data_IF_856713846007
#
_entry.id   IF_856713846007
#
_cell.length_a   1.000
_cell.length_b   1.000
_cell.length_c   1.000
_cell.angle_alpha   90.00
_cell.angle_beta   90.00
_cell.angle_gamma   90.00
#
_symmetry.space_group_name_H-M   'P 1'
#
loop_
_entity.id
_entity.type
_entity.pdbx_description
1 polymer ?
2 non-polymer ?
3 non-polymer ?
4 water ?
#
# COMPACT_ATOMS: atom_id res chain seq x y z
N UNK A 15 11.47 -6.50 -31.91
CA UNK A 15 11.11 -6.43 -30.49
C UNK A 15 10.45 -7.72 -29.99
N UNK A 16 10.81 -8.15 -28.79
CA UNK A 16 10.16 -9.33 -28.21
C UNK A 16 8.70 -9.02 -27.94
N UNK A 17 7.86 -10.05 -28.01
CA UNK A 17 6.44 -9.91 -27.76
C UNK A 17 6.02 -10.96 -26.74
N UNK A 18 5.24 -10.56 -25.74
CA UNK A 18 4.80 -11.48 -24.69
C UNK A 18 3.29 -11.49 -24.64
N UNK A 19 2.71 -12.69 -24.71
CA UNK A 19 1.27 -12.91 -24.59
C UNK A 19 0.49 -11.77 -25.22
N UNK A 20 0.87 -11.45 -26.46
CA UNK A 20 0.11 -10.55 -27.26
C UNK A 20 0.62 -9.14 -27.40
N UNK A 21 1.76 -8.78 -26.80
CA UNK A 21 2.19 -7.42 -27.07
C UNK A 21 3.68 -7.19 -26.83
N UNK A 22 4.12 -6.06 -27.35
CA UNK A 22 5.53 -5.75 -27.57
C UNK A 22 6.14 -5.21 -26.29
N UNK A 23 7.39 -5.61 -26.04
CA UNK A 23 8.23 -5.04 -25.00
C UNK A 23 9.44 -4.40 -25.67
N UNK A 24 9.39 -3.08 -25.89
CA UNK A 24 10.48 -2.37 -26.56
C UNK A 24 11.62 -2.06 -25.58
N UNK A 25 12.16 -3.13 -24.99
CA UNK A 25 13.08 -2.99 -23.86
C UNK A 25 14.51 -3.29 -24.24
N UNK A 26 14.79 -3.62 -25.50
CA UNK A 26 16.10 -4.07 -25.91
C UNK A 26 16.99 -2.92 -26.26
N UNK A 27 18.30 -3.20 -26.45
CA UNK A 27 18.89 -4.53 -26.34
C UNK A 27 19.29 -4.96 -24.93
N UNK A 28 19.26 -4.05 -23.95
CA UNK A 28 19.80 -4.38 -22.63
C UNK A 28 19.06 -5.55 -21.98
N UNK A 29 17.75 -5.67 -22.20
CA UNK A 29 16.93 -6.67 -21.53
C UNK A 29 16.39 -7.65 -22.55
N UNK A 30 16.59 -8.95 -22.30
CA UNK A 30 16.25 -9.98 -23.26
C UNK A 30 15.64 -11.19 -22.54
N UNK A 31 15.12 -12.12 -23.34
CA UNK A 31 14.58 -13.39 -22.85
C UNK A 31 13.48 -13.16 -21.81
N UNK A 32 12.41 -12.55 -22.26
CA UNK A 32 11.29 -12.19 -21.41
C UNK A 32 10.41 -13.41 -21.12
N UNK A 33 9.86 -13.43 -19.91
CA UNK A 33 8.89 -14.43 -19.49
C UNK A 33 7.75 -13.71 -18.78
N UNK A 34 6.53 -14.12 -19.09
CA UNK A 34 5.35 -13.48 -18.55
C UNK A 34 5.21 -13.77 -17.06
N UNK A 35 4.83 -12.75 -16.29
CA UNK A 35 4.50 -12.90 -14.87
C UNK A 35 3.01 -12.62 -14.63
N UNK A 36 2.55 -11.43 -14.98
CA UNK A 36 1.17 -11.06 -14.79
C UNK A 36 0.85 -9.80 -15.56
N UNK A 37 -0.39 -9.37 -15.45
CA UNK A 37 -0.84 -8.17 -16.13
C UNK A 37 -1.98 -7.53 -15.35
N UNK A 38 -2.21 -6.25 -15.62
CA UNK A 38 -3.27 -5.46 -15.05
C UNK A 38 -4.10 -4.76 -16.11
N UNK A 39 -4.83 -3.71 -15.72
CA UNK A 39 -5.75 -3.07 -16.66
C UNK A 39 -5.03 -2.35 -17.80
N UNK A 40 -3.83 -1.86 -17.54
CA UNK A 40 -3.13 -1.07 -18.55
C UNK A 40 -1.64 -1.38 -18.55
N UNK A 41 -1.26 -2.62 -18.25
CA UNK A 41 0.14 -2.97 -18.33
C UNK A 41 0.34 -4.46 -18.21
N UNK A 42 1.61 -4.86 -18.23
CA UNK A 42 1.99 -6.26 -18.14
C UNK A 42 3.35 -6.34 -17.47
N UNK A 43 3.51 -7.30 -16.56
CA UNK A 43 4.79 -7.53 -15.89
C UNK A 43 5.43 -8.77 -16.49
N UNK A 44 6.70 -8.66 -16.85
CA UNK A 44 7.50 -9.79 -17.26
C UNK A 44 8.78 -9.81 -16.44
N UNK A 45 9.44 -10.97 -16.46
CA UNK A 45 10.82 -11.09 -16.07
C UNK A 45 11.67 -11.02 -17.33
N UNK A 46 12.90 -10.52 -17.18
CA UNK A 46 13.78 -10.40 -18.33
C UNK A 46 15.21 -10.46 -17.83
N UNK A 47 16.10 -10.82 -18.74
CA UNK A 47 17.52 -10.92 -18.42
C UNK A 47 18.18 -9.57 -18.65
N UNK A 48 18.80 -9.05 -17.61
CA UNK A 48 19.53 -7.79 -17.69
C UNK A 48 20.93 -8.10 -18.20
N UNK A 49 21.19 -7.77 -19.48
CA UNK A 49 22.49 -8.11 -20.07
C UNK A 49 23.64 -7.34 -19.45
N UNK A 50 23.36 -6.20 -18.82
CA UNK A 50 24.43 -5.42 -18.21
C UNK A 50 24.78 -5.93 -16.83
N UNK A 51 23.78 -6.12 -15.97
CA UNK A 51 24.01 -6.59 -14.61
C UNK A 51 23.99 -8.11 -14.50
N UNK A 52 23.66 -8.82 -15.58
CA UNK A 52 23.79 -10.28 -15.64
C UNK A 52 22.92 -10.96 -14.59
N UNK A 53 21.68 -10.48 -14.50
CA UNK A 53 20.71 -10.97 -13.53
C UNK A 53 19.34 -10.84 -14.18
N UNK A 54 18.41 -11.71 -13.78
CA UNK A 54 17.05 -11.50 -14.23
C UNK A 54 16.40 -10.43 -13.37
N UNK A 55 15.54 -9.62 -13.99
CA UNK A 55 14.87 -8.50 -13.37
C UNK A 55 13.38 -8.61 -13.68
N UNK A 56 12.60 -7.74 -13.05
CA UNK A 56 11.21 -7.56 -13.44
C UNK A 56 11.10 -6.29 -14.27
N UNK A 57 10.32 -6.35 -15.35
CA UNK A 57 9.99 -5.18 -16.15
C UNK A 57 8.48 -5.05 -16.19
N UNK A 58 7.97 -3.90 -15.75
CA UNK A 58 6.53 -3.61 -15.81
C UNK A 58 6.28 -2.65 -16.97
N UNK A 59 5.59 -3.14 -17.99
CA UNK A 59 5.17 -2.30 -19.11
C UNK A 59 3.92 -1.54 -18.69
N UNK A 60 3.95 -0.23 -18.75
CA UNK A 60 2.83 0.61 -18.34
C UNK A 60 2.38 1.43 -19.53
N UNK A 61 1.08 1.39 -19.84
CA UNK A 61 0.50 2.10 -20.98
C UNK A 61 -0.62 3.01 -20.48
N UNK A 62 -0.27 4.12 -19.80
CA UNK A 62 -1.27 4.85 -19.03
C UNK A 62 -1.88 6.06 -19.72
N UNK A 63 -1.38 6.42 -20.90
CA UNK A 63 -1.51 7.80 -21.34
C UNK A 63 -2.92 8.14 -21.83
N UNK A 64 -3.80 7.17 -22.02
CA UNK A 64 -5.16 7.46 -22.46
C UNK A 64 -6.08 7.91 -21.33
N UNK A 65 -5.61 7.91 -20.08
CA UNK A 65 -6.52 8.20 -18.97
C UNK A 65 -5.80 8.94 -17.85
N UNK A 66 -6.44 10.00 -17.36
CA UNK A 66 -5.83 10.85 -16.35
C UNK A 66 -5.47 10.07 -15.09
N UNK A 67 -6.38 9.21 -14.61
CA UNK A 67 -6.11 8.49 -13.37
C UNK A 67 -4.95 7.53 -13.54
N UNK A 68 -4.88 6.81 -14.67
CA UNK A 68 -3.72 5.97 -14.94
C UNK A 68 -2.45 6.81 -14.93
N UNK A 69 -2.50 8.01 -15.52
CA UNK A 69 -1.33 8.86 -15.56
C UNK A 69 -0.95 9.34 -14.16
N UNK A 70 -1.94 9.65 -13.33
CA UNK A 70 -1.68 10.00 -11.93
C UNK A 70 -0.97 8.87 -11.19
N UNK A 71 -1.56 7.67 -11.21
CA UNK A 71 -0.94 6.52 -10.55
C UNK A 71 0.49 6.31 -11.02
N UNK A 72 0.71 6.37 -12.33
CA UNK A 72 2.04 6.14 -12.85
C UNK A 72 3.03 7.17 -12.33
N UNK A 73 2.61 8.44 -12.29
CA UNK A 73 3.53 9.49 -11.89
C UNK A 73 3.84 9.44 -10.41
N UNK A 74 2.83 9.16 -9.57
CA UNK A 74 3.11 9.02 -8.15
C UNK A 74 4.10 7.89 -7.89
N UNK A 75 3.88 6.75 -8.54
CA UNK A 75 4.79 5.62 -8.36
C UNK A 75 6.21 6.00 -8.73
N UNK A 76 6.40 6.57 -9.92
CA UNK A 76 7.76 6.87 -10.37
C UNK A 76 8.41 7.91 -9.46
N UNK A 77 7.67 8.97 -9.16
CA UNK A 77 8.27 10.09 -8.42
C UNK A 77 8.64 9.68 -7.01
N UNK A 78 7.77 8.96 -6.32
CA UNK A 78 8.09 8.54 -4.94
C UNK A 78 9.19 7.50 -4.92
N UNK A 79 9.08 6.47 -5.76
CA UNK A 79 10.05 5.37 -5.68
C UNK A 79 11.44 5.82 -6.07
N UNK A 80 11.56 6.81 -6.97
CA UNK A 80 12.86 7.35 -7.29
C UNK A 80 13.46 8.12 -6.12
N UNK A 81 12.63 8.78 -5.32
CA UNK A 81 13.16 9.54 -4.19
C UNK A 81 13.49 8.63 -3.01
N UNK A 82 12.70 7.58 -2.79
CA UNK A 82 12.92 6.72 -1.64
C UNK A 82 14.09 5.78 -1.85
N UNK A 83 14.83 5.53 -0.78
CA UNK A 83 15.86 4.49 -0.77
C UNK A 83 15.77 3.78 0.58
N UNK A 84 15.22 2.56 0.58
CA UNK A 84 15.00 1.81 1.81
C UNK A 84 14.93 0.32 1.48
N UNK A 85 15.52 -0.50 2.34
CA UNK A 85 15.57 -1.96 2.11
C UNK A 85 14.19 -2.59 2.00
N UNK A 86 13.16 -2.00 2.63
CA UNK A 86 11.82 -2.59 2.60
C UNK A 86 10.87 -1.84 1.66
N UNK A 87 11.40 -1.10 0.70
CA UNK A 87 10.63 -0.43 -0.33
C UNK A 87 11.28 -0.75 -1.68
N UNK A 88 10.47 -1.21 -2.64
CA UNK A 88 11.04 -1.63 -3.93
C UNK A 88 11.66 -0.41 -4.61
N UNK A 89 12.82 -0.61 -5.20
CA UNK A 89 13.45 0.45 -5.94
C UNK A 89 13.11 0.39 -7.43
N UNK A 90 13.41 1.48 -8.11
CA UNK A 90 13.35 1.55 -9.57
C UNK A 90 14.79 1.53 -10.10
N UNK A 91 15.18 0.43 -10.76
CA UNK A 91 16.54 0.30 -11.28
C UNK A 91 16.76 1.05 -12.58
N UNK A 92 15.70 1.22 -13.36
CA UNK A 92 15.82 1.71 -14.72
C UNK A 92 14.42 2.02 -15.19
N UNK A 93 14.31 2.93 -16.16
CA UNK A 93 13.03 3.19 -16.80
C UNK A 93 13.29 3.34 -18.29
N UNK A 94 12.56 2.56 -19.09
CA UNK A 94 12.71 2.55 -20.54
C UNK A 94 11.49 3.23 -21.14
N UNK A 95 11.74 4.21 -22.03
CA UNK A 95 10.69 4.77 -22.86
C UNK A 95 11.35 5.43 -24.09
N UNK A 96 10.50 5.89 -25.01
CA UNK A 96 10.96 6.47 -26.26
C UNK A 96 11.69 7.79 -26.03
N UNK A 97 12.61 8.17 -26.93
CA UNK A 97 13.39 9.40 -26.71
C UNK A 97 12.57 10.69 -26.76
N UNK A 98 11.34 10.68 -27.28
CA UNK A 98 10.55 11.90 -27.39
C UNK A 98 9.15 11.65 -26.85
N UNK A 99 8.46 12.75 -26.52
CA UNK A 99 7.09 12.63 -26.03
C UNK A 99 6.20 12.00 -27.09
N UNK A 100 6.31 12.49 -28.34
CA UNK A 100 5.46 12.01 -29.42
C UNK A 100 5.60 10.51 -29.60
N UNK A 101 6.81 9.98 -29.47
CA UNK A 101 7.03 8.57 -29.69
C UNK A 101 6.77 7.71 -28.46
N UNK A 102 6.58 8.32 -27.28
CA UNK A 102 6.38 7.58 -26.05
C UNK A 102 4.91 7.19 -25.94
N UNK A 103 4.63 5.89 -26.15
CA UNK A 103 3.31 5.32 -25.91
C UNK A 103 3.26 4.49 -24.64
N UNK A 104 4.42 4.10 -24.11
CA UNK A 104 4.50 3.23 -22.95
C UNK A 104 5.68 3.66 -22.13
N UNK A 105 5.74 3.16 -20.90
CA UNK A 105 6.89 3.31 -20.04
C UNK A 105 7.13 1.97 -19.40
N UNK A 106 8.39 1.58 -19.29
CA UNK A 106 8.78 0.32 -18.68
C UNK A 106 9.53 0.61 -17.40
N UNK A 107 9.00 0.14 -16.27
CA UNK A 107 9.67 0.28 -14.99
C UNK A 107 10.40 -1.02 -14.68
N UNK A 108 11.72 -0.93 -14.53
CA UNK A 108 12.55 -2.08 -14.24
C UNK A 108 12.81 -2.11 -12.74
N UNK A 109 12.67 -3.29 -12.14
CA UNK A 109 12.84 -3.46 -10.70
C UNK A 109 13.56 -4.76 -10.43
N UNK A 110 14.06 -4.89 -9.20
CA UNK A 110 14.58 -6.19 -8.78
C UNK A 110 13.50 -7.25 -8.97
N UNK A 111 13.90 -8.42 -9.43
CA UNK A 111 12.95 -9.50 -9.60
C UNK A 111 12.67 -10.12 -8.23
N UNK A 112 11.40 -10.09 -7.84
CA UNK A 112 10.95 -10.70 -6.59
C UNK A 112 10.31 -12.05 -6.89
N UNK A 113 10.27 -12.92 -5.89
CA UNK A 113 9.75 -14.27 -6.15
C UNK A 113 8.23 -14.27 -6.18
N UNK A 114 7.59 -13.51 -5.30
CA UNK A 114 6.14 -13.52 -5.21
C UNK A 114 5.70 -12.22 -4.53
N UNK A 115 4.39 -12.08 -4.33
CA UNK A 115 3.88 -11.06 -3.43
C UNK A 115 3.05 -11.74 -2.35
N UNK A 116 2.69 -10.96 -1.33
CA UNK A 116 2.03 -11.57 -0.18
C UNK A 116 0.63 -12.07 -0.53
N UNK A 117 -0.02 -11.45 -1.52
CA UNK A 117 -1.33 -11.93 -1.95
C UNK A 117 -1.24 -13.35 -2.51
N UNK A 118 -0.36 -13.54 -3.50
CA UNK A 118 -0.15 -14.88 -4.06
C UNK A 118 0.31 -15.85 -2.99
N UNK A 119 1.17 -15.39 -2.08
CA UNK A 119 1.69 -16.25 -1.03
C UNK A 119 0.58 -16.73 -0.10
N UNK A 120 -0.28 -15.82 0.36
CA UNK A 120 -1.33 -16.24 1.28
C UNK A 120 -2.36 -17.14 0.60
N UNK A 121 -2.51 -17.02 -0.72
CA UNK A 121 -3.41 -17.94 -1.43
C UNK A 121 -2.96 -19.39 -1.30
N UNK A 122 -1.67 -19.63 -1.09
CA UNK A 122 -1.09 -20.95 -1.30
C UNK A 122 -0.25 -21.49 -0.15
N UNK A 123 0.06 -20.69 0.88
CA UNK A 123 1.01 -21.10 1.91
C UNK A 123 0.51 -20.70 3.29
N UNK A 124 0.71 -21.59 4.26
CA UNK A 124 0.51 -21.25 5.67
C UNK A 124 1.79 -20.62 6.20
N UNK A 125 1.67 -19.48 6.88
CA UNK A 125 2.85 -18.83 7.44
C UNK A 125 3.11 -19.35 8.86
N UNK A 126 4.36 -19.71 9.14
CA UNK A 126 4.75 -19.93 10.54
C UNK A 126 4.63 -18.61 11.30
N UNK A 127 4.48 -18.69 12.64
CA UNK A 127 4.47 -17.44 13.41
C UNK A 127 5.77 -16.66 13.19
N UNK A 128 6.89 -17.37 13.07
CA UNK A 128 8.16 -16.72 12.77
C UNK A 128 8.08 -15.90 11.48
N UNK A 129 7.42 -16.44 10.44
CA UNK A 129 7.30 -15.68 9.20
C UNK A 129 6.39 -14.49 9.38
N UNK A 130 5.27 -14.68 10.08
CA UNK A 130 4.35 -13.59 10.32
C UNK A 130 5.06 -12.44 11.03
N UNK A 131 5.82 -12.78 12.07
CA UNK A 131 6.52 -11.77 12.86
C UNK A 131 7.52 -11.01 12.00
N UNK A 132 8.29 -11.74 11.19
CA UNK A 132 9.30 -11.14 10.33
C UNK A 132 8.68 -10.28 9.23
N UNK A 133 7.58 -10.76 8.61
CA UNK A 133 6.91 -9.95 7.61
C UNK A 133 6.38 -8.67 8.21
N UNK A 134 5.71 -8.78 9.35
CA UNK A 134 5.12 -7.60 9.98
C UNK A 134 6.20 -6.60 10.36
N UNK A 135 7.31 -7.08 10.93
CA UNK A 135 8.44 -6.19 11.22
C UNK A 135 8.86 -5.41 9.99
N UNK A 136 9.02 -6.11 8.86
CA UNK A 136 9.51 -5.47 7.64
C UNK A 136 8.52 -4.47 7.06
N UNK A 137 7.23 -4.79 7.08
CA UNK A 137 6.20 -3.84 6.67
C UNK A 137 6.32 -2.56 7.50
N UNK A 138 6.41 -2.71 8.82
CA UNK A 138 6.45 -1.53 9.69
C UNK A 138 7.76 -0.77 9.54
N UNK A 139 8.86 -1.48 9.31
CA UNK A 139 10.14 -0.79 9.11
C UNK A 139 10.08 0.05 7.86
N UNK A 140 9.57 -0.52 6.77
CA UNK A 140 9.38 0.26 5.56
C UNK A 140 8.38 1.40 5.77
N UNK A 141 7.31 1.14 6.52
CA UNK A 141 6.32 2.19 6.73
C UNK A 141 6.87 3.33 7.58
N UNK A 142 7.76 3.02 8.55
CA UNK A 142 8.40 4.08 9.32
C UNK A 142 9.08 5.07 8.40
N UNK A 143 9.84 4.55 7.42
CA UNK A 143 10.53 5.44 6.49
C UNK A 143 9.52 6.26 5.68
N UNK A 144 8.48 5.60 5.15
CA UNK A 144 7.46 6.29 4.36
C UNK A 144 6.82 7.42 5.17
N UNK A 145 6.39 7.11 6.39
CA UNK A 145 5.73 8.12 7.20
C UNK A 145 6.71 9.20 7.63
N UNK A 146 7.98 8.86 7.82
CA UNK A 146 8.98 9.87 8.14
C UNK A 146 9.16 10.87 7.00
N UNK A 147 8.83 10.50 5.76
CA UNK A 147 8.86 11.42 4.64
C UNK A 147 7.56 12.22 4.50
N UNK A 148 6.66 12.10 5.48
CA UNK A 148 5.33 12.71 5.46
C UNK A 148 4.50 12.21 4.29
N UNK A 149 4.69 10.96 3.91
CA UNK A 149 3.96 10.34 2.82
C UNK A 149 3.04 9.28 3.40
N UNK A 150 1.83 9.16 2.83
CA UNK A 150 0.89 8.09 3.13
C UNK A 150 0.85 7.15 1.95
N UNK A 151 0.96 5.84 2.20
CA UNK A 151 0.87 4.91 1.08
C UNK A 151 -0.56 4.83 0.55
N UNK A 152 -1.53 4.63 1.44
CA UNK A 152 -2.98 4.69 1.24
C UNK A 152 -3.54 3.48 0.52
N UNK A 153 -2.73 2.49 0.13
CA UNK A 153 -3.28 1.30 -0.50
C UNK A 153 -2.48 0.06 -0.10
N UNK A 154 -2.09 -0.02 1.17
CA UNK A 154 -1.38 -1.20 1.67
C UNK A 154 -2.32 -2.39 1.69
N UNK A 155 -1.86 -3.49 1.13
CA UNK A 155 -2.62 -4.71 1.03
C UNK A 155 -1.64 -5.78 0.59
N UNK A 156 -1.99 -7.07 0.69
CA UNK A 156 -0.97 -8.10 0.40
C UNK A 156 -0.37 -7.99 -0.99
N UNK A 157 -1.15 -7.62 -2.01
CA UNK A 157 -0.55 -7.60 -3.34
C UNK A 157 0.40 -6.43 -3.55
N UNK A 158 0.46 -5.48 -2.61
CA UNK A 158 1.45 -4.40 -2.71
C UNK A 158 2.65 -4.64 -1.81
N UNK A 159 2.90 -5.91 -1.47
CA UNK A 159 4.06 -6.33 -0.69
C UNK A 159 4.77 -7.45 -1.46
N UNK A 160 5.96 -7.17 -1.98
CA UNK A 160 6.73 -8.15 -2.71
C UNK A 160 7.67 -8.90 -1.78
N UNK A 161 7.92 -10.17 -2.10
CA UNK A 161 8.85 -11.00 -1.35
C UNK A 161 9.85 -11.63 -2.30
N UNK A 162 11.11 -11.67 -1.90
CA UNK A 162 12.09 -12.40 -2.68
C UNK A 162 12.26 -13.81 -2.11
N UNK A 163 13.19 -14.55 -2.68
CA UNK A 163 13.31 -15.95 -2.38
C UNK A 163 13.74 -16.21 -0.93
N UNK A 164 14.32 -15.21 -0.27
CA UNK A 164 14.71 -15.36 1.13
C UNK A 164 13.77 -14.59 2.05
N UNK A 165 12.58 -14.30 1.56
CA UNK A 165 11.53 -13.65 2.34
C UNK A 165 11.90 -12.21 2.76
N UNK A 166 12.74 -11.50 2.01
CA UNK A 166 12.85 -10.06 2.20
C UNK A 166 11.61 -9.42 1.59
N UNK A 167 11.03 -8.47 2.30
CA UNK A 167 9.76 -7.88 1.89
C UNK A 167 9.97 -6.44 1.46
N UNK A 168 9.33 -6.05 0.37
CA UNK A 168 9.43 -4.67 -0.13
C UNK A 168 8.05 -4.15 -0.49
N UNK A 169 7.71 -3.01 0.09
CA UNK A 169 6.46 -2.31 -0.22
C UNK A 169 6.57 -1.75 -1.61
N UNK A 170 5.50 -1.87 -2.39
CA UNK A 170 5.53 -1.44 -3.76
C UNK A 170 4.27 -0.66 -4.08
N UNK A 171 4.19 -0.21 -5.34
CA UNK A 171 3.12 0.53 -6.00
C UNK A 171 3.13 2.03 -5.76
N UNK A 172 2.51 2.50 -4.67
CA UNK A 172 2.41 3.92 -4.32
C UNK A 172 1.55 4.73 -5.29
N UNK A 173 0.71 4.08 -6.09
CA UNK A 173 -0.06 4.80 -7.11
C UNK A 173 -1.11 5.73 -6.52
N UNK A 174 -1.53 5.50 -5.28
CA UNK A 174 -2.47 6.37 -4.59
C UNK A 174 -1.83 7.17 -3.45
N UNK A 175 -0.50 7.13 -3.34
CA UNK A 175 0.20 7.77 -2.23
C UNK A 175 0.11 9.30 -2.31
N UNK A 176 0.01 9.94 -1.13
CA UNK A 176 -0.07 11.39 -1.02
C UNK A 176 0.81 11.87 0.12
N UNK A 177 1.04 13.19 0.15
CA UNK A 177 1.60 13.84 1.33
C UNK A 177 0.52 13.97 2.39
N UNK A 178 0.88 13.67 3.63
CA UNK A 178 -0.08 13.73 4.72
C UNK A 178 -0.68 15.14 4.82
N UNK A 179 -1.96 15.21 5.19
CA UNK A 179 -2.66 16.49 5.25
C UNK A 179 -3.75 16.41 6.32
N UNK A 180 -3.36 16.31 7.59
CA UNK A 180 -4.36 16.12 8.64
C UNK A 180 -5.30 17.28 8.83
N UNK A 181 -4.89 18.50 8.49
CA UNK A 181 -5.80 19.61 8.66
C UNK A 181 -6.94 19.60 7.64
N UNK A 182 -6.88 18.75 6.62
CA UNK A 182 -7.95 18.68 5.63
C UNK A 182 -8.56 17.29 5.54
N UNK A 183 -8.48 16.50 6.61
CA UNK A 183 -8.94 15.13 6.61
C UNK A 183 -10.47 14.98 6.74
N UNK A 184 -11.17 15.97 7.31
CA UNK A 184 -12.56 15.74 7.63
C UNK A 184 -13.43 15.87 6.40
N UNK A 185 -14.42 14.99 6.31
CA UNK A 185 -15.38 14.97 5.21
C UNK A 185 -16.70 14.45 5.76
N UNK A 186 -17.73 14.48 4.91
CA UNK A 186 -19.03 13.98 5.30
C UNK A 186 -19.13 12.46 5.29
N UNK A 187 -20.32 12.00 5.70
CA UNK A 187 -20.66 10.58 5.75
C UNK A 187 -20.75 9.99 4.35
N UNK A 188 -20.18 8.80 4.17
CA UNK A 188 -20.22 8.08 2.90
C UNK A 188 -19.55 8.88 1.77
N UNK A 189 -18.38 9.45 2.05
CA UNK A 189 -17.63 10.13 1.02
C UNK A 189 -16.91 9.12 0.14
N UNK A 190 -16.99 9.35 -1.18
CA UNK A 190 -16.31 8.53 -2.18
C UNK A 190 -14.84 8.31 -1.83
N UNK A 191 -14.37 7.07 -2.02
CA UNK A 191 -12.99 6.73 -1.72
C UNK A 191 -12.51 5.67 -2.71
N UNK A 192 -11.24 5.74 -3.06
CA UNK A 192 -10.67 4.98 -4.17
C UNK A 192 -9.94 3.72 -3.71
N UNK A 193 -9.11 3.83 -2.68
CA UNK A 193 -8.27 2.71 -2.23
C UNK A 193 -9.04 1.43 -1.93
N UNK A 194 -8.35 0.30 -1.96
CA UNK A 194 -8.96 -1.04 -1.92
C UNK A 194 -9.87 -1.21 -0.70
N UNK A 195 -11.11 -1.66 -0.96
CA UNK A 195 -12.17 -1.57 0.05
C UNK A 195 -11.82 -2.33 1.34
N UNK A 196 -11.40 -3.60 1.21
CA UNK A 196 -11.19 -4.45 2.40
C UNK A 196 -10.14 -3.89 3.37
N UNK A 197 -9.30 -2.96 2.94
CA UNK A 197 -8.22 -2.45 3.78
C UNK A 197 -8.51 -1.03 4.27
N UNK A 198 -9.72 -0.53 4.03
CA UNK A 198 -10.15 0.80 4.44
C UNK A 198 -10.48 0.86 5.93
N UNK A 199 -9.93 1.87 6.61
CA UNK A 199 -10.24 2.11 8.00
C UNK A 199 -11.69 2.56 8.16
N UNK A 200 -12.29 2.30 9.34
CA UNK A 200 -13.71 2.62 9.50
C UNK A 200 -14.00 4.09 9.27
N UNK A 201 -13.09 4.98 9.67
CA UNK A 201 -13.37 6.41 9.52
C UNK A 201 -13.50 6.85 8.07
N UNK A 202 -12.98 6.09 7.11
CA UNK A 202 -13.18 6.41 5.69
C UNK A 202 -14.66 6.54 5.37
N UNK A 203 -15.43 5.57 5.84
CA UNK A 203 -16.87 5.55 5.61
C UNK A 203 -17.64 6.55 6.46
N UNK A 204 -17.01 7.16 7.46
CA UNK A 204 -17.70 8.03 8.39
C UNK A 204 -17.37 9.51 8.22
N UNK A 205 -16.07 9.88 8.22
CA UNK A 205 -15.76 11.31 8.26
C UNK A 205 -14.32 11.64 7.83
N UNK A 206 -13.60 10.74 7.14
CA UNK A 206 -12.20 10.93 6.86
C UNK A 206 -11.90 10.79 5.38
N UNK A 207 -11.03 11.66 4.87
CA UNK A 207 -10.53 11.55 3.51
C UNK A 207 -9.32 10.65 3.38
N UNK A 208 -8.83 10.08 4.47
CA UNK A 208 -7.63 9.25 4.41
C UNK A 208 -6.35 10.04 4.23
N UNK A 209 -6.28 11.21 4.87
CA UNK A 209 -5.14 12.10 4.74
C UNK A 209 -4.23 12.06 5.96
N UNK A 210 -4.35 11.03 6.81
CA UNK A 210 -3.48 10.95 7.97
C UNK A 210 -2.81 9.59 8.03
N UNK A 211 -1.69 9.54 8.76
CA UNK A 211 -0.89 8.31 8.82
C UNK A 211 -1.67 7.15 9.40
N UNK A 212 -2.65 7.45 10.27
CA UNK A 212 -3.42 6.37 10.89
C UNK A 212 -4.14 5.49 9.87
N UNK A 213 -4.38 6.00 8.65
CA UNK A 213 -5.04 5.19 7.64
C UNK A 213 -4.17 3.99 7.24
N UNK A 214 -2.85 4.19 7.17
CA UNK A 214 -1.94 3.11 6.78
C UNK A 214 -1.84 2.07 7.89
N UNK A 215 -1.85 2.50 9.15
CA UNK A 215 -1.75 1.55 10.26
C UNK A 215 -2.92 0.58 10.24
N UNK A 216 -4.13 1.10 9.97
CA UNK A 216 -5.30 0.22 9.89
C UNK A 216 -5.09 -0.86 8.84
N UNK A 217 -4.59 -0.47 7.67
CA UNK A 217 -4.34 -1.44 6.60
C UNK A 217 -3.34 -2.48 7.04
N UNK A 218 -2.27 -2.08 7.72
CA UNK A 218 -1.30 -3.04 8.24
C UNK A 218 -1.97 -3.98 9.21
N UNK A 219 -2.85 -3.44 10.07
CA UNK A 219 -3.62 -4.31 10.96
C UNK A 219 -4.40 -5.36 10.19
N UNK A 220 -5.07 -4.95 9.11
CA UNK A 220 -5.79 -5.91 8.27
C UNK A 220 -4.85 -6.95 7.68
N UNK A 221 -3.66 -6.52 7.25
CA UNK A 221 -2.70 -7.47 6.69
C UNK A 221 -2.27 -8.47 7.75
N UNK A 222 -2.00 -8.01 8.96
CA UNK A 222 -1.61 -8.93 10.04
C UNK A 222 -2.68 -9.98 10.28
N UNK A 223 -3.93 -9.54 10.42
CA UNK A 223 -5.02 -10.49 10.57
C UNK A 223 -5.05 -11.50 9.43
N UNK A 224 -4.84 -11.03 8.19
CA UNK A 224 -4.91 -11.92 7.03
C UNK A 224 -3.73 -12.88 7.00
N UNK A 225 -2.56 -12.46 7.49
CA UNK A 225 -1.45 -13.40 7.65
C UNK A 225 -1.78 -14.47 8.68
N UNK A 226 -2.57 -14.13 9.70
CA UNK A 226 -2.86 -15.08 10.77
C UNK A 226 -3.80 -16.19 10.31
N UNK A 227 -4.66 -15.94 9.33
CA UNK A 227 -5.63 -16.95 8.94
C UNK A 227 -5.70 -17.23 7.45
N UNK A 228 -4.91 -16.55 6.61
CA UNK A 228 -4.97 -16.62 5.15
C UNK A 228 -6.30 -16.12 4.58
N UNK A 229 -7.07 -15.34 5.34
CA UNK A 229 -8.32 -14.83 4.80
C UNK A 229 -8.47 -13.37 5.18
N UNK A 230 -8.99 -12.54 4.28
CA UNK A 230 -9.22 -11.12 4.63
C UNK A 230 -10.15 -11.03 5.83
N UNK A 231 -9.78 -10.19 6.79
CA UNK A 231 -10.58 -10.15 7.99
C UNK A 231 -11.88 -9.37 7.77
N UNK A 232 -11.89 -8.35 6.88
CA UNK A 232 -13.05 -7.48 6.65
C UNK A 232 -13.41 -7.46 5.16
N UNK A 233 -13.96 -8.56 4.61
CA UNK A 233 -14.20 -8.61 3.15
C UNK A 233 -15.51 -7.98 2.71
N UNK A 234 -15.62 -6.66 2.90
CA UNK A 234 -16.87 -5.97 2.56
C UNK A 234 -17.17 -6.06 1.08
N UNK A 235 -18.46 -6.21 0.76
CA UNK A 235 -18.88 -6.39 -0.62
C UNK A 235 -19.34 -5.11 -1.28
N UNK A 236 -19.43 -4.01 -0.54
CA UNK A 236 -19.72 -2.71 -1.12
C UNK A 236 -19.41 -1.67 -0.05
N UNK A 237 -19.47 -0.40 -0.46
CA UNK A 237 -18.98 0.71 0.37
C UNK A 237 -19.36 0.58 1.83
N UNK A 238 -20.68 0.59 2.12
CA UNK A 238 -21.13 0.62 3.50
C UNK A 238 -20.98 -0.72 4.19
N UNK A 239 -21.07 -1.81 3.43
CA UNK A 239 -20.82 -3.15 3.97
C UNK A 239 -19.45 -3.24 4.64
N UNK A 240 -18.47 -2.51 4.12
CA UNK A 240 -17.14 -2.54 4.72
C UNK A 240 -17.20 -2.09 6.18
N UNK A 241 -17.92 -1.00 6.44
CA UNK A 241 -18.03 -0.50 7.81
C UNK A 241 -18.73 -1.52 8.69
N UNK A 242 -19.76 -2.19 8.17
CA UNK A 242 -20.49 -3.09 9.03
C UNK A 242 -19.69 -4.36 9.33
N UNK A 243 -18.80 -4.77 8.41
CA UNK A 243 -17.86 -5.86 8.74
C UNK A 243 -16.98 -5.47 9.91
N UNK A 244 -16.36 -4.29 9.85
CA UNK A 244 -15.50 -3.83 10.92
C UNK A 244 -16.26 -3.83 12.25
N UNK A 245 -17.44 -3.22 12.25
CA UNK A 245 -18.21 -3.14 13.50
C UNK A 245 -18.64 -4.52 13.99
N UNK A 246 -18.86 -5.47 13.08
CA UNK A 246 -19.26 -6.80 13.51
C UNK A 246 -18.22 -7.48 14.38
N UNK A 247 -16.96 -7.11 14.22
CA UNK A 247 -15.87 -7.66 15.01
C UNK A 247 -15.48 -6.74 16.16
N UNK A 248 -15.30 -5.44 15.87
CA UNK A 248 -14.93 -4.49 16.90
C UNK A 248 -16.07 -4.27 17.88
N UNK A 249 -17.31 -4.44 17.43
CA UNK A 249 -18.44 -4.13 18.26
C UNK A 249 -18.74 -2.65 18.20
N UNK A 250 -19.76 -2.26 18.95
CA UNK A 250 -20.22 -0.88 18.98
C UNK A 250 -19.12 0.03 19.52
N UNK A 251 -18.90 1.18 18.91
CA UNK A 251 -17.95 2.16 19.47
C UNK A 251 -18.43 2.74 20.78
N UNK A 252 -17.45 3.04 21.63
CA UNK A 252 -17.74 3.61 22.94
C UNK A 252 -18.32 5.01 22.79
N UNK A 253 -18.92 5.51 23.88
CA UNK A 253 -19.43 6.87 23.86
C UNK A 253 -18.33 7.87 23.52
N UNK A 254 -17.13 7.68 24.09
CA UNK A 254 -16.03 8.59 23.80
C UNK A 254 -15.68 8.61 22.33
N UNK A 255 -15.59 7.43 21.70
CA UNK A 255 -15.26 7.39 20.28
C UNK A 255 -16.36 7.97 19.42
N UNK A 256 -17.62 7.80 19.83
CA UNK A 256 -18.72 8.44 19.10
C UNK A 256 -18.64 9.95 19.22
N UNK A 257 -18.27 10.46 20.39
CA UNK A 257 -18.24 11.90 20.59
C UNK A 257 -17.13 12.56 19.80
N UNK A 258 -16.17 11.78 19.30
CA UNK A 258 -15.16 12.27 18.37
C UNK A 258 -15.70 12.40 16.95
N UNK A 259 -16.87 11.84 16.65
CA UNK A 259 -17.48 11.94 15.33
C UNK A 259 -18.54 13.04 15.42
N UNK A 260 -18.19 14.26 15.02
CA UNK A 260 -19.14 15.34 15.24
C UNK A 260 -20.17 15.41 14.12
N UNK A 261 -19.88 14.91 12.91
CA UNK A 261 -20.87 14.96 11.83
C UNK A 261 -22.11 14.14 12.20
N UNK A 262 -23.28 14.77 12.15
CA UNK A 262 -24.50 14.14 12.65
C UNK A 262 -24.91 12.94 11.81
N UNK A 263 -24.76 13.02 10.48
CA UNK A 263 -25.18 11.89 9.66
C UNK A 263 -24.38 10.65 10.01
N UNK A 264 -23.06 10.83 10.21
CA UNK A 264 -22.21 9.71 10.55
C UNK A 264 -22.49 9.21 11.95
N UNK A 265 -22.60 10.13 12.92
CA UNK A 265 -22.86 9.68 14.29
C UNK A 265 -24.23 9.01 14.39
N UNK A 266 -25.24 9.58 13.74
CA UNK A 266 -26.57 9.00 13.86
C UNK A 266 -26.68 7.65 13.16
N UNK A 267 -25.88 7.41 12.12
CA UNK A 267 -25.85 6.07 11.56
C UNK A 267 -25.37 5.06 12.60
N UNK A 268 -24.25 5.36 13.26
CA UNK A 268 -23.73 4.45 14.26
C UNK A 268 -24.71 4.26 15.40
N UNK A 269 -25.39 5.34 15.84
CA UNK A 269 -26.35 5.26 16.91
C UNK A 269 -27.56 4.40 16.55
N UNK A 270 -27.86 4.26 15.26
CA UNK A 270 -29.01 3.49 14.81
C UNK A 270 -28.78 1.99 14.90
N UNK A 271 -27.56 1.55 15.11
CA UNK A 271 -27.24 0.12 15.06
C UNK A 271 -27.50 -0.50 16.41
N UNK A 272 -28.01 -1.73 16.46
CA UNK A 272 -28.12 -2.42 17.74
C UNK A 272 -26.76 -2.56 18.39
N UNK A 273 -26.76 -2.62 19.72
CA UNK A 273 -25.56 -2.92 20.47
C UNK A 273 -24.94 -4.23 19.98
N UNK A 274 -23.65 -4.19 19.66
CA UNK A 274 -22.87 -5.35 19.24
C UNK A 274 -21.67 -5.48 20.16
N UNK A 275 -21.40 -6.69 20.65
CA UNK A 275 -20.21 -6.95 21.44
C UNK A 275 -18.97 -7.15 20.58
N UNK A 276 -17.81 -6.85 21.16
CA UNK A 276 -16.52 -7.16 20.57
C UNK A 276 -16.31 -8.67 20.47
N UNK A 277 -15.84 -9.15 19.33
CA UNK A 277 -15.42 -10.54 19.17
C UNK A 277 -13.96 -10.62 19.61
N UNK A 278 -13.63 -11.43 20.62
CA UNK A 278 -12.23 -11.45 21.09
C UNK A 278 -11.28 -11.99 20.03
N UNK A 279 -10.13 -11.32 19.90
CA UNK A 279 -9.16 -11.73 18.89
C UNK A 279 -8.77 -13.19 19.06
N UNK A 280 -8.72 -13.69 20.29
CA UNK A 280 -8.26 -15.06 20.46
C UNK A 280 -9.31 -16.08 20.08
N UNK A 281 -10.57 -15.66 19.88
CA UNK A 281 -11.55 -16.57 19.30
C UNK A 281 -11.48 -16.56 17.78
N UNK A 282 -11.19 -15.42 17.17
CA UNK A 282 -10.99 -15.38 15.73
C UNK A 282 -9.68 -16.05 15.32
N UNK A 283 -8.65 -15.95 16.15
CA UNK A 283 -7.31 -16.45 15.82
C UNK A 283 -6.78 -17.31 16.97
N UNK A 284 -7.41 -18.47 17.22
CA UNK A 284 -7.05 -19.24 18.43
C UNK A 284 -5.63 -19.82 18.40
N UNK A 285 -4.98 -19.89 17.23
CA UNK A 285 -3.62 -20.43 17.17
C UNK A 285 -2.56 -19.36 17.17
N UNK A 286 -2.94 -18.09 17.23
CA UNK A 286 -2.01 -16.97 17.09
C UNK A 286 -1.28 -16.67 18.40
N UNK A 287 -0.07 -16.14 18.26
CA UNK A 287 0.69 -15.63 19.39
C UNK A 287 -0.07 -14.52 20.09
N UNK A 288 -0.12 -14.59 21.43
CA UNK A 288 -0.90 -13.61 22.18
C UNK A 288 -0.34 -12.20 22.03
N UNK A 289 0.98 -12.04 21.89
CA UNK A 289 1.52 -10.71 21.63
C UNK A 289 1.13 -10.20 20.26
N UNK A 290 1.03 -11.08 19.26
CA UNK A 290 0.57 -10.64 17.95
C UNK A 290 -0.86 -10.10 18.01
N UNK A 291 -1.72 -10.73 18.82
CA UNK A 291 -3.09 -10.24 18.91
C UNK A 291 -3.17 -8.94 19.69
N UNK A 292 -2.27 -8.72 20.65
CA UNK A 292 -2.25 -7.47 21.38
C UNK A 292 -1.87 -6.32 20.46
N UNK A 293 -0.83 -6.50 19.64
CA UNK A 293 -0.50 -5.51 18.63
C UNK A 293 -1.62 -5.36 17.61
N UNK A 294 -2.21 -6.48 17.18
CA UNK A 294 -3.33 -6.41 16.24
C UNK A 294 -4.43 -5.52 16.79
N UNK A 295 -4.78 -5.71 18.07
CA UNK A 295 -5.83 -4.91 18.68
C UNK A 295 -5.52 -3.43 18.60
N UNK A 296 -4.25 -3.06 18.82
CA UNK A 296 -3.86 -1.66 18.81
C UNK A 296 -3.84 -1.06 17.41
N UNK A 297 -3.56 -1.88 16.39
CA UNK A 297 -3.61 -1.35 15.03
C UNK A 297 -5.04 -1.25 14.54
N UNK A 298 -5.89 -2.19 14.96
CA UNK A 298 -7.30 -2.18 14.53
C UNK A 298 -8.18 -1.51 15.59
N UNK A 299 -7.74 -0.34 15.99
CA UNK A 299 -8.48 0.47 16.95
C UNK A 299 -9.43 1.38 16.17
N UNK A 300 -10.68 1.44 16.62
CA UNK A 300 -11.69 2.18 15.88
C UNK A 300 -11.32 3.66 15.80
N UNK A 301 -10.94 4.25 16.92
CA UNK A 301 -10.64 5.68 16.95
C UNK A 301 -9.27 5.91 16.33
N UNK A 302 -9.16 6.65 15.22
CA UNK A 302 -7.84 6.85 14.60
C UNK A 302 -6.88 7.61 15.46
N UNK A 303 -7.37 8.47 16.35
CA UNK A 303 -6.44 9.17 17.23
C UNK A 303 -5.86 8.27 18.31
N UNK A 304 -6.55 7.20 18.70
CA UNK A 304 -6.02 6.24 19.66
C UNK A 304 -5.27 5.08 19.01
N UNK A 305 -5.29 4.99 17.70
CA UNK A 305 -4.63 3.89 17.00
C UNK A 305 -3.12 4.04 17.11
N UNK A 306 -2.42 2.92 17.31
CA UNK A 306 -0.98 2.94 17.49
C UNK A 306 -0.32 3.54 16.24
N UNK A 307 0.78 4.28 16.44
CA UNK A 307 1.56 4.81 15.34
C UNK A 307 2.68 3.81 14.98
N UNK A 308 3.32 4.04 13.82
CA UNK A 308 4.23 3.02 13.29
C UNK A 308 5.42 2.82 14.21
N UNK A 309 5.98 3.92 14.76
CA UNK A 309 7.18 3.75 15.57
C UNK A 309 6.85 3.11 16.90
N UNK A 310 5.65 3.40 17.42
CA UNK A 310 5.12 2.68 18.58
C UNK A 310 4.97 1.20 18.29
N UNK A 311 4.43 0.87 17.12
CA UNK A 311 4.21 -0.52 16.76
C UNK A 311 5.54 -1.27 16.69
N UNK A 312 6.59 -0.63 16.14
CA UNK A 312 7.86 -1.33 16.05
C UNK A 312 8.39 -1.69 17.43
N UNK A 313 8.09 -0.86 18.43
CA UNK A 313 8.54 -1.05 19.80
C UNK A 313 7.67 -2.02 20.60
N UNK A 314 6.63 -2.58 20.00
CA UNK A 314 5.72 -3.49 20.69
C UNK A 314 6.40 -4.82 21.01
N UNK A 315 6.08 -5.44 22.15
CA UNK A 315 6.77 -6.70 22.53
C UNK A 315 6.72 -7.80 21.47
N UNK A 316 5.68 -7.86 20.64
CA UNK A 316 5.64 -8.88 19.59
C UNK A 316 6.88 -8.84 18.71
N UNK A 317 7.45 -7.65 18.50
CA UNK A 317 8.56 -7.49 17.58
C UNK A 317 9.91 -7.34 18.27
N UNK A 318 9.98 -7.64 19.58
CA UNK A 318 11.18 -7.34 20.37
C UNK A 318 12.41 -8.04 19.83
N UNK A 319 12.23 -9.17 19.17
CA UNK A 319 13.40 -9.88 18.68
C UNK A 319 14.03 -9.17 17.47
N UNK A 320 13.29 -8.27 16.81
CA UNK A 320 13.80 -7.51 15.67
C UNK A 320 14.04 -6.02 15.98
N UNK A 321 13.37 -5.47 16.98
CA UNK A 321 13.32 -4.02 17.13
C UNK A 321 14.71 -3.45 17.39
N UNK A 322 15.08 -2.47 16.59
CA UNK A 322 16.36 -1.78 16.72
C UNK A 322 16.23 -0.43 16.02
N UNK A 323 15.81 0.60 16.74
CA UNK A 323 15.47 1.85 16.05
C UNK A 323 16.66 2.47 15.33
N UNK A 324 17.88 2.18 15.77
CA UNK A 324 19.07 2.60 15.03
C UNK A 324 19.23 1.87 13.70
N UNK A 325 18.54 0.76 13.51
CA UNK A 325 18.57 0.04 12.24
C UNK A 325 17.24 0.17 11.51
N UNK A 326 16.47 1.20 11.85
CA UNK A 326 15.15 1.43 11.25
C UNK A 326 15.17 2.87 10.75
N UNK A 327 15.77 3.10 9.58
CA UNK A 327 16.11 4.46 9.16
C UNK A 327 14.91 5.27 8.70
N UNK A 328 15.09 6.59 8.74
CA UNK A 328 14.08 7.52 8.29
C UNK A 328 14.61 8.27 7.07
N UNK A 329 13.70 8.95 6.39
CA UNK A 329 14.03 9.72 5.20
C UNK A 329 14.83 10.97 5.56
N UNK A 330 15.72 11.35 4.64
CA UNK A 330 16.57 12.51 4.82
C UNK A 330 15.80 13.82 4.80
N UNK A 331 14.63 13.85 4.16
CA UNK A 331 13.84 15.07 4.07
C UNK A 331 12.40 14.69 3.77
N UNK A 332 11.45 15.56 4.07
CA UNK A 332 10.07 15.28 3.68
C UNK A 332 9.92 15.31 2.16
N UNK A 333 8.94 14.54 1.68
CA UNK A 333 8.60 14.50 0.28
C UNK A 333 7.51 15.51 -0.02
N UNK A 334 7.61 16.19 -1.17
CA UNK A 334 6.56 17.10 -1.64
C UNK A 334 6.44 16.97 -3.16
N UNK A 335 5.21 17.10 -3.65
CA UNK A 335 4.99 17.20 -5.09
C UNK A 335 5.24 18.61 -5.55
N UNK A 336 5.60 18.75 -6.84
CA UNK A 336 5.70 20.08 -7.43
C UNK A 336 4.37 20.81 -7.32
N UNK A 337 3.32 20.20 -7.86
CA UNK A 337 1.95 20.64 -7.66
C UNK A 337 1.10 19.43 -7.33
N UNK A 338 -0.11 19.70 -6.84
CA UNK A 338 -1.10 18.65 -6.72
C UNK A 338 -1.36 18.05 -8.10
N UNK A 339 -1.36 16.73 -8.15
CA UNK A 339 -1.63 16.02 -9.39
C UNK A 339 -3.11 15.71 -9.55
N UNK A 340 -3.89 16.03 -8.51
CA UNK A 340 -5.29 15.62 -8.45
C UNK A 340 -6.05 16.04 -9.69
N UNK A 341 -6.04 17.32 -10.02
CA UNK A 341 -6.74 17.87 -11.17
C UNK A 341 -5.71 18.41 -12.17
N UNK A 342 -5.00 17.51 -12.84
CA UNK A 342 -4.14 17.85 -13.97
C UNK A 342 -4.49 16.95 -15.15
N UNK A 343 -4.49 17.46 -16.37
CA UNK A 343 -4.91 16.64 -17.52
C UNK A 343 -3.86 15.62 -17.90
N UNK A 344 -4.35 14.53 -18.53
CA UNK A 344 -3.49 13.40 -18.87
C UNK A 344 -2.31 13.82 -19.74
N UNK A 345 -2.53 14.72 -20.72
CA UNK A 345 -1.43 15.19 -21.54
C UNK A 345 -0.38 15.89 -20.69
N UNK A 346 -0.82 16.67 -19.71
CA UNK A 346 0.12 17.32 -18.80
C UNK A 346 0.87 16.30 -17.96
N UNK A 347 0.17 15.26 -17.49
CA UNK A 347 0.82 14.22 -16.69
C UNK A 347 1.85 13.45 -17.52
N UNK A 348 1.53 13.19 -18.80
CA UNK A 348 2.49 12.51 -19.68
C UNK A 348 3.78 13.32 -19.77
N UNK A 349 3.65 14.64 -19.87
CA UNK A 349 4.82 15.52 -19.84
C UNK A 349 5.67 15.26 -18.60
N UNK A 350 5.01 15.15 -17.44
CA UNK A 350 5.76 14.99 -16.20
C UNK A 350 6.38 13.61 -16.10
N UNK A 351 5.68 12.58 -16.55
CA UNK A 351 6.27 11.27 -16.62
C UNK A 351 7.50 11.29 -17.53
N UNK A 352 7.40 11.96 -18.68
CA UNK A 352 8.55 12.13 -19.56
C UNK A 352 9.73 12.76 -18.81
N UNK A 353 9.49 13.93 -18.20
CA UNK A 353 10.56 14.62 -17.48
C UNK A 353 11.07 13.78 -16.32
N UNK A 354 10.17 13.18 -15.55
CA UNK A 354 10.58 12.43 -14.37
C UNK A 354 11.44 11.23 -14.73
N UNK A 355 11.36 10.76 -15.97
CA UNK A 355 12.09 9.57 -16.41
C UNK A 355 13.31 9.90 -17.26
N UNK A 356 13.64 11.19 -17.41
CA UNK A 356 14.71 11.59 -18.31
C UNK A 356 16.07 11.04 -17.86
N UNK A 357 16.25 10.82 -16.55
CA UNK A 357 17.58 10.52 -16.03
C UNK A 357 18.08 9.16 -16.51
N UNK A 358 17.20 8.29 -16.97
CA UNK A 358 17.63 6.99 -17.45
C UNK A 358 17.93 6.98 -18.94
N UNK A 359 17.84 8.14 -19.58
CA UNK A 359 18.14 8.29 -21.00
C UNK A 359 19.60 8.66 -21.17
N UNK A 360 20.23 8.19 -22.25
CA UNK A 360 19.68 7.22 -23.20
X LIG B 1 -16.62 1.07 -3.29
X LIG B 1 -17.85 1.70 -3.77
X LIG B 1 -15.58 2.12 -3.32
X LIG B 1 -16.21 -0.05 -4.16
X LIG B 1 -16.80 0.55 -1.95
X LIG C 1 7.09 -10.05 -9.53
X LIG C 1 6.54 -8.82 -9.57
X LIG C 1 7.32 -7.69 -9.45
X LIG C 1 8.67 -7.77 -9.28
X LIG C 1 5.33 -7.05 -9.66
X LIG C 1 8.40 -10.16 -9.38
X LIG C 1 9.23 -9.03 -9.25
X LIG C 1 3.96 -8.87 -9.85
X LIG C 1 2.32 -9.18 -11.72
X LIG C 1 2.04 -9.80 -10.34
X LIG C 1 2.63 -8.78 -9.29
X LIG C 1 1.47 -7.93 -11.30
X LIG C 1 -0.66 -6.76 -11.57
X LIG C 1 -0.33 -5.71 -12.56
X LIG C 1 -0.04 -4.88 -13.37
X LIG C 1 9.38 -6.65 -9.18
X LIG C 1 6.55 -6.61 -9.51
X LIG C 1 5.31 -8.38 -9.72
X LIG C 1 0.26 -7.87 -11.86
X LIG C 1 3.71 -8.92 -11.32
X LIG C 1 2.39 -11.18 -10.12
X LIG C 1 3.01 -9.59 -8.18
X LIG C 1 1.97 -6.85 -10.97
#
# INVERSE_FOLDING_TARGET
HHHHHHMAAAAAAGPEMVRGQVFDVGPRYTNLSYIGEGAYGMVCSAYDNLNKVRVAIKKISPFEHQTYCQRTLREIKILLRFRHENIIGINDIIRAPTIEQMKDVYIVQDLMETDLYKLLKTQHLSNDHICYFLYQILRGLKYIHSANVLHRDLKPSNLLLNTTCDLKICDFGLARVADPDHDHTGFLTEYVATRWYRAPEIMLNSKGYTKSIDIWSVGCILAEMLSNRPIFPGKHYLDQLNHILGILGSPSQEDLNCIINLKARNYLLSLPHKNKVPWNRLFPNADSKALDLLDKMLTFNPHKRIEVEQALAHPYLEQYYDPSDEPIAEAPFKFDMELDDLPKEKLKELIFEETARFQPGYRS
SO4 S O1 O2 O3 O4
DKW N3 C4 C5 C6 C8 C2 N1 CAK CAM CAN CAP CAR CAU CAV CAW N6 N7 N9 NAT OAL OAO OAQ OAS
#
